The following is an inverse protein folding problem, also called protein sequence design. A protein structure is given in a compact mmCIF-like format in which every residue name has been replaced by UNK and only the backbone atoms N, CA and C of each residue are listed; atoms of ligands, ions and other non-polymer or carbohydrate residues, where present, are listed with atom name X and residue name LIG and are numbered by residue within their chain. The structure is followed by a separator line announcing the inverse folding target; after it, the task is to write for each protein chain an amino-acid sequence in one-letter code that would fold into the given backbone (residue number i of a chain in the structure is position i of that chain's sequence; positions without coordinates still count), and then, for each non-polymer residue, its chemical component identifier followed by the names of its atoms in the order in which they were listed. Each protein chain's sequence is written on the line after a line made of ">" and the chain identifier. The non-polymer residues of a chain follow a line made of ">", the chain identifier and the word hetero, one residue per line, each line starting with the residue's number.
data_IF_971170677193
#
_entry.id   IF_971170677193
#
_cell.length_a   1.000
_cell.length_b   1.000
_cell.length_c   1.000
_cell.angle_alpha   90.00
_cell.angle_beta   90.00
_cell.angle_gamma   90.00
#
_symmetry.space_group_name_H-M   'P 1'
#
loop_
_entity.id
_entity.type
_entity.pdbx_description
1 polymer ?
#
# COMPACT_ATOMS: atom_id res chain seq x y z
N UNK A 1 -11.41 4.99 9.12
CA UNK A 1 -10.86 3.65 9.09
C UNK A 1 -9.04 3.61 9.38
N UNK A 2 -8.47 2.51 10.21
CA UNK A 2 -7.62 2.11 10.39
C UNK A 2 -6.03 2.87 9.55
N UNK A 3 -6.32 1.93 8.35
CA UNK A 3 -5.33 2.33 7.56
C UNK A 3 -5.05 3.72 6.88
N UNK A 4 -6.58 3.92 6.45
CA UNK A 4 -6.21 6.27 6.43
C UNK A 4 -5.76 6.76 7.39
N UNK A 5 -5.73 6.55 8.80
CA UNK A 5 -5.47 6.96 9.57
C UNK A 5 -3.38 6.64 9.63
N UNK A 6 -3.22 5.56 8.99
CA UNK A 6 -1.84 5.54 8.94
C UNK A 6 -1.16 6.00 7.87
N UNK A 7 -1.82 6.40 6.71
CA UNK A 7 -1.42 6.98 5.92
C UNK A 7 -1.49 8.60 5.98
N UNK A 8 -2.50 9.10 6.36
CA UNK A 8 -1.92 10.92 7.35
C UNK A 8 -1.29 10.86 8.09
N UNK A 9 -1.05 9.84 8.61
CA UNK A 9 0.12 9.57 9.71
C UNK A 9 1.83 9.45 9.31
N UNK A 10 1.52 9.23 7.86
CA UNK A 10 2.89 8.93 7.20
C UNK A 10 2.80 10.29 6.42
N UNK A 11 1.77 11.08 5.91
CA UNK A 11 2.11 12.38 5.12
C UNK A 11 2.41 13.27 6.16
N UNK A 12 2.03 13.51 7.66
CA UNK A 12 2.23 14.04 8.71
C UNK A 12 3.49 14.11 8.76
N UNK A 13 4.75 12.90 8.36
CA UNK A 13 6.06 13.30 7.75
C UNK A 13 7.04 13.99 6.96
N UNK A 14 5.71 15.27 6.24
CA UNK A 14 6.57 16.10 5.14
C UNK A 14 7.62 17.13 5.83
N UNK A 15 7.31 17.44 7.08
CA UNK A 15 8.44 18.43 7.44
C UNK A 15 9.96 18.17 7.83
N UNK A 16 9.86 16.26 8.26
CA UNK A 16 11.01 15.49 8.80
C UNK A 16 11.96 15.40 7.66
N UNK A 17 12.96 15.44 7.97
CA UNK A 17 14.24 15.14 6.55
C UNK A 17 13.85 13.39 6.06
N UNK A 18 14.14 13.18 5.03
CA UNK A 18 13.85 11.66 4.70
C UNK A 18 14.98 10.89 5.62
N UNK A 19 16.07 11.18 5.79
CA UNK A 19 17.22 10.45 6.43
C UNK A 19 16.43 10.47 8.03
N UNK A 20 15.99 11.05 8.55
CA UNK A 20 15.78 11.29 9.96
C UNK A 20 13.93 10.45 10.04
N UNK A 21 13.37 10.45 8.78
CA UNK A 21 11.79 9.39 8.77
C UNK A 21 11.86 8.33 9.20
N UNK A 22 11.26 7.64 10.50
CA UNK A 22 11.69 6.26 10.47
C UNK A 22 10.99 5.26 9.36
N UNK A 23 11.24 4.32 9.05
CA UNK A 23 10.31 3.32 8.79
C UNK A 23 9.54 2.88 9.12
N UNK A 24 8.22 2.65 8.46
CA UNK A 24 7.21 1.79 9.05
C UNK A 24 6.77 0.88 7.91
N UNK A 25 6.31 -0.08 8.23
CA UNK A 25 5.70 -1.73 7.13
C UNK A 25 4.44 -1.84 7.77
N UNK A 26 3.41 -1.42 6.96
CA UNK A 26 2.01 -2.25 7.25
C UNK A 26 1.76 -3.12 6.07
N UNK A 27 1.30 -4.68 6.80
CA UNK A 27 0.90 -5.60 6.20
C UNK A 27 -0.80 -5.58 5.92
N UNK A 28 -1.14 -5.52 4.90
CA UNK A 28 -2.51 -5.55 4.70
C UNK A 28 -3.09 -6.84 4.34
N UNK A 29 -3.71 -7.47 4.93
CA UNK A 29 -4.28 -9.16 4.47
C UNK A 29 -5.96 -8.75 4.42
N UNK A 30 -6.28 -9.64 3.33
CA UNK A 30 -7.26 -9.11 2.35
C UNK A 30 -7.44 -8.25 2.10
N UNK A 31 -6.33 -7.47 1.41
CA UNK A 31 -6.35 -6.65 1.18
C UNK A 31 -7.27 -5.94 0.20
N UNK A 32 -8.12 -6.33 -0.71
CA UNK A 32 -9.41 -6.03 -1.48
C UNK A 32 -10.80 -5.46 -0.49
N UNK A 33 -10.85 -5.59 0.49
CA UNK A 33 -11.78 -5.04 1.53
C UNK A 33 -11.56 -3.60 2.18
N UNK A 34 -10.52 -3.44 1.67
CA UNK A 34 -10.04 -1.97 2.08
C UNK A 34 -9.76 -1.05 0.60
N UNK A 35 -10.28 -1.61 -0.13
CA UNK A 35 -9.95 -0.65 -1.70
C UNK A 35 -10.74 0.19 -2.19
N UNK A 36 -10.05 1.07 -2.46
CA UNK A 36 -10.87 1.73 -3.42
C UNK A 36 -9.49 2.75 -4.56
N UNK A 37 -10.19 3.25 -5.35
CA UNK A 37 -8.72 3.03 -6.35
C UNK A 37 -7.73 4.31 -6.33
N UNK A 38 -8.32 5.56 -5.43
CA UNK A 38 -7.81 6.57 -4.74
C UNK A 38 -6.71 6.23 -3.72
N UNK A 39 -7.61 5.61 -2.99
CA UNK A 39 -6.49 4.47 -1.99
C UNK A 39 -5.84 3.91 -2.31
N UNK A 40 -5.35 2.90 -3.19
CA UNK A 40 -4.53 2.40 -3.70
C UNK A 40 -3.42 3.47 -3.84
N UNK A 41 -3.83 4.42 -4.91
CA UNK A 41 -2.72 6.03 -5.38
C UNK A 41 -1.98 6.24 -4.14
N UNK A 42 -2.77 6.70 -3.19
CA UNK A 42 -2.56 7.39 -2.09
C UNK A 42 -1.52 6.37 -0.93
N UNK A 43 -1.41 5.43 -1.07
CA UNK A 43 -0.92 3.88 -0.33
C UNK A 43 0.55 3.80 -1.30
N UNK A 44 0.50 3.95 -2.32
CA UNK A 44 1.77 3.66 -3.75
C UNK A 44 2.34 4.87 -3.21
N UNK A 45 1.69 6.32 -2.99
CA UNK A 45 3.15 7.32 -3.00
C UNK A 45 3.17 7.40 -1.80
N UNK A 46 3.33 6.53 -0.57
CA UNK A 46 3.16 6.85 0.97
C UNK A 46 4.91 6.24 1.25
N UNK A 47 5.48 5.45 0.22
CA UNK A 47 7.13 4.95 0.21
C UNK A 47 7.69 6.34 0.50
N UNK A 48 7.30 7.50 -0.18
CA UNK A 48 8.47 8.65 0.12
C UNK A 48 8.43 9.19 1.72
N UNK A 49 7.58 8.89 2.30
CA UNK A 49 7.58 8.85 3.94
C UNK A 49 7.85 8.07 4.45
N UNK A 50 8.22 6.89 4.27
CA UNK A 50 8.97 5.88 4.51
C UNK A 50 8.21 5.00 5.22
N UNK A 51 6.59 5.00 4.60
CA UNK A 51 5.72 3.74 4.76
C UNK A 51 5.58 2.49 3.75
N UNK A 52 6.12 1.62 4.17
CA UNK A 52 6.16 0.43 3.02
C UNK A 52 4.96 -0.35 3.60
N UNK A 53 4.55 -1.00 2.22
CA UNK A 53 3.16 -1.65 2.31
C UNK A 53 3.24 -3.05 1.54
N UNK A 54 2.97 -3.90 2.58
CA UNK A 54 2.70 -5.72 1.66
C UNK A 54 1.20 -5.73 1.79
N UNK A 55 1.26 -6.17 0.40
CA UNK A 55 -0.57 -6.45 0.75
C UNK A 55 -0.68 -7.59 0.32
N UNK A 56 -1.48 -8.27 0.95
CA UNK A 56 -1.93 -9.73 0.22
C UNK A 56 -3.33 -9.96 0.02
N UNK A 57 -3.67 -11.04 -0.98
CA UNK A 57 -4.88 -10.97 -1.31
C UNK A 57 -4.82 -12.63 -2.09
N UNK A 58 -5.83 -13.24 -2.76
CA UNK A 58 -5.86 -14.60 -2.80
C UNK A 58 -5.76 -14.92 -4.29
N UNK A 59 -6.83 -13.32 -4.98
CA UNK A 59 -6.95 -13.45 -6.47
C UNK A 59 -7.21 -12.10 -7.07
N UNK A 60 -6.03 -12.09 -8.19
CA UNK A 60 -6.02 -10.79 -8.42
C UNK A 60 -7.14 -10.42 -9.32
N UNK A 61 -8.69 -11.07 -9.80
CA UNK A 61 -9.65 -10.95 -10.04
C UNK A 61 -10.27 -10.12 -9.31
N UNK A 62 -10.00 -10.16 -7.52
CA UNK A 62 -10.92 -9.50 -6.79
C UNK A 62 -11.00 -8.41 -6.98
N UNK A 63 -9.86 -7.55 -7.39
CA UNK A 63 -9.60 -6.08 -7.67
C UNK A 63 -10.08 -5.80 -8.63
N UNK A 64 -10.98 -4.37 -8.90
CA UNK A 64 -11.20 -3.73 -10.17
C UNK A 64 -10.22 -3.58 -10.48
N UNK A 65 -10.08 -3.16 -11.79
CA UNK A 65 -9.41 -3.67 -13.02
C UNK A 65 -8.20 -2.25 -12.76
N UNK A 66 -9.04 -0.63 -12.40
CA UNK A 66 -8.14 0.52 -12.09
C UNK A 66 -7.69 0.15 -11.21
N UNK A 67 -7.64 -0.32 -9.81
CA UNK A 67 -6.84 -0.63 -8.77
C UNK A 67 -6.02 -1.77 -9.11
N UNK A 68 -6.20 -2.65 -9.56
CA UNK A 68 -5.30 -3.61 -9.98
C UNK A 68 -3.86 -3.30 -10.96
N UNK A 69 -4.46 -2.10 -12.24
CA UNK A 69 -3.27 -1.55 -12.51
C UNK A 69 -2.67 -0.55 -11.74
N UNK A 70 -3.55 0.02 -10.94
CA UNK A 70 -2.44 1.19 -9.88
C UNK A 70 -1.37 0.48 -9.02
N UNK A 71 -1.88 -0.69 -8.64
CA UNK A 71 -0.51 -1.41 -7.62
C UNK A 71 0.25 -1.88 -8.67
N UNK A 72 -0.27 -3.00 -9.31
CA UNK A 72 0.40 -3.11 -10.21
C UNK A 72 2.40 -2.48 -11.18
N UNK A 73 1.24 -1.08 -11.45
CA UNK A 73 2.50 0.03 -11.83
C UNK A 73 3.30 0.37 -10.77
N UNK A 74 2.87 0.30 -9.10
CA UNK A 74 3.45 0.91 -8.25
C UNK A 74 4.71 0.01 -7.04
N UNK A 75 4.22 -1.41 -7.53
CA UNK A 75 5.11 -2.47 -6.59
C UNK A 75 6.65 -2.53 -7.33
N UNK A 76 7.31 -2.38 -6.00
CA UNK A 76 8.68 -2.65 -6.74
C UNK A 76 8.89 -4.37 -6.34
N UNK A 77 8.06 -5.42 -5.91
CA UNK A 77 8.44 -6.82 -5.41
C UNK A 77 7.09 -7.53 -5.57
N UNK A 78 6.70 -8.58 -6.47
CA UNK A 78 5.68 -9.52 -5.81
C UNK A 78 5.96 -11.01 -5.65
N UNK A 79 5.13 -11.14 -5.08
CA UNK A 79 5.43 -12.70 -4.39
C UNK A 79 4.47 -13.52 -4.84
N UNK A 80 4.65 -14.59 -5.16
CA UNK A 80 3.00 -15.30 -5.90
C UNK A 80 3.45 -16.95 -4.81
N UNK A 81 2.04 -17.36 -4.44
CA UNK A 81 2.04 -18.49 -4.12
C UNK A 81 1.49 -19.62 -4.90
N UNK A 82 2.09 -20.96 -5.29
CA UNK A 82 1.72 -21.71 -5.93
C UNK A 82 0.31 -22.57 -4.76
N UNK A 83 -0.88 -22.46 -5.47
CA UNK A 83 -1.73 -24.16 -4.79
C UNK A 83 -1.97 -25.19 -5.25
N UNK A 84 -1.57 -26.17 -4.58
CA UNK A 84 -1.49 -27.24 -4.87
C UNK A 84 -2.55 -28.36 -4.75
#
# INVERSE_FOLDING_TARGET
>A
MLVTKLGLAALSRADVPEAERRDFYLYVDEFPLFTTTSFATMLSEMRKYRLGLILAHQYLGQLEEETRDAILGNIGTTIAFRLD
#
